data_IF_437215409876
#
_entry.id   IF_437215409876
#
_cell.length_a   1.000
_cell.length_b   1.000
_cell.length_c   1.000
_cell.angle_alpha   90.00
_cell.angle_beta   90.00
_cell.angle_gamma   90.00
#
_symmetry.space_group_name_H-M   'P 1'
#
loop_
_entity.id
_entity.type
_entity.pdbx_description
1 polymer ?
#
# COMPACT_ATOMS: atom_id res chain seq x y z
N UNK A 1 -52.76 10.35 -19.50
CA UNK A 1 -51.19 10.93 -19.61
C UNK A 1 -51.01 10.49 -21.34
N UNK A 2 -51.00 11.15 -22.03
CA UNK A 2 -50.68 11.06 -23.78
C UNK A 2 -49.23 11.39 -23.72
N UNK A 3 -47.96 10.60 -23.75
CA UNK A 3 -46.89 10.41 -24.15
C UNK A 3 -46.59 11.27 -25.32
N UNK A 4 -46.37 12.39 -25.04
CA UNK A 4 -45.48 13.25 -26.16
C UNK A 4 -44.45 12.62 -26.56
N UNK A 5 -44.16 12.09 -27.66
CA UNK A 5 -42.82 11.37 -27.94
C UNK A 5 -41.43 12.05 -27.97
N UNK A 6 -41.84 13.57 -27.98
CA UNK A 6 -40.52 14.85 -28.50
C UNK A 6 -40.20 15.52 -27.16
N UNK A 7 -40.95 14.84 -25.92
CA UNK A 7 -40.30 15.69 -24.83
C UNK A 7 -39.26 14.74 -24.09
N UNK A 8 -39.27 13.43 -24.15
CA UNK A 8 -37.93 12.83 -23.50
C UNK A 8 -36.59 12.54 -24.40
N UNK A 9 -37.01 13.32 -25.20
CA UNK A 9 -35.38 13.44 -26.60
C UNK A 9 -34.55 14.82 -26.00
N UNK A 10 -35.75 16.13 -25.54
CA UNK A 10 -35.05 17.20 -25.02
C UNK A 10 -34.54 17.01 -23.87
N UNK A 11 -34.53 15.95 -23.06
CA UNK A 11 -34.41 15.99 -21.59
C UNK A 11 -32.58 15.22 -21.57
N UNK A 12 -32.93 13.99 -22.51
CA UNK A 12 -31.86 13.39 -22.31
C UNK A 12 -30.54 14.11 -23.24
N UNK A 13 -31.14 15.24 -24.19
CA UNK A 13 -30.24 15.88 -25.08
C UNK A 13 -29.29 17.02 -24.14
N UNK A 14 -30.31 17.92 -23.18
CA UNK A 14 -29.79 18.35 -22.37
C UNK A 14 -28.42 17.95 -20.96
N UNK A 15 -29.36 16.48 -20.68
CA UNK A 15 -28.28 16.18 -19.63
C UNK A 15 -26.92 15.87 -20.43
N UNK A 16 -26.89 15.47 -21.49
CA UNK A 16 -25.44 15.30 -22.72
C UNK A 16 -24.92 16.62 -22.70
N UNK A 17 -25.89 17.54 -23.17
CA UNK A 17 -25.17 19.02 -23.06
C UNK A 17 -24.44 18.99 -22.05
N UNK A 18 -24.75 18.97 -21.00
CA UNK A 18 -24.17 19.18 -19.67
C UNK A 18 -22.97 18.21 -19.10
N UNK A 19 -23.01 17.25 -19.54
CA UNK A 19 -21.67 15.74 -19.54
C UNK A 19 -20.57 15.61 -20.25
N UNK A 20 -21.35 16.34 -21.92
CA UNK A 20 -20.18 17.31 -22.34
C UNK A 20 -19.37 18.26 -21.87
N UNK A 21 -19.94 19.17 -21.84
CA UNK A 21 -19.06 20.82 -20.99
C UNK A 21 -18.61 19.86 -19.57
N UNK A 22 -19.12 19.01 -19.01
CA UNK A 22 -17.77 18.50 -18.02
C UNK A 22 -16.89 17.49 -18.72
N UNK A 23 -17.03 16.62 -19.76
CA UNK A 23 -15.67 16.36 -20.24
C UNK A 23 -14.66 17.41 -21.03
N UNK A 24 -15.61 18.51 -21.38
CA UNK A 24 -14.47 19.30 -21.76
C UNK A 24 -13.72 20.48 -20.39
N UNK A 25 -13.88 20.22 -19.48
CA UNK A 25 -13.19 20.97 -18.28
C UNK A 25 -14.22 22.07 -17.71
N UNK A 26 -15.27 21.98 -18.35
CA UNK A 26 -16.09 23.36 -17.76
C UNK A 26 -17.02 23.32 -17.39
N UNK A 27 -16.69 22.78 -16.07
CA UNK A 27 -17.15 22.58 -14.93
C UNK A 27 -18.43 23.17 -14.30
N UNK A 28 -18.15 24.83 -14.06
CA UNK A 28 -19.21 25.24 -13.84
C UNK A 28 -20.76 25.66 -14.32
N UNK A 29 -19.91 25.58 -15.95
CA UNK A 29 -21.15 25.36 -16.91
C UNK A 29 -22.28 23.84 -16.95
N UNK A 30 -21.03 22.74 -16.74
CA UNK A 30 -22.06 21.89 -16.32
C UNK A 30 -22.69 21.50 -15.13
N UNK A 31 -22.06 22.10 -14.16
CA UNK A 31 -23.07 22.01 -12.86
C UNK A 31 -23.96 22.60 -13.35
N UNK A 32 -24.29 24.27 -13.92
CA UNK A 32 -25.55 25.01 -13.94
C UNK A 32 -26.48 23.97 -14.92
N UNK A 33 -26.09 23.49 -16.03
CA UNK A 33 -26.97 22.42 -16.60
C UNK A 33 -27.30 21.52 -15.73
N UNK A 34 -26.58 20.63 -14.97
CA UNK A 34 -27.43 19.63 -14.02
C UNK A 34 -28.07 20.39 -12.92
N UNK A 35 -28.31 21.52 -12.70
CA UNK A 35 -28.99 22.06 -11.48
C UNK A 35 -30.29 23.01 -12.11
N UNK A 36 -30.07 23.57 -13.72
CA UNK A 36 -31.76 23.29 -14.14
C UNK A 36 -32.22 22.26 -13.97
N UNK A 37 -31.65 21.15 -14.35
CA UNK A 37 -32.66 19.89 -14.49
C UNK A 37 -33.24 18.94 -13.39
N UNK A 38 -32.12 18.84 -12.33
CA UNK A 38 -32.92 18.78 -10.94
C UNK A 38 -34.05 19.76 -10.63
N UNK A 39 -33.99 21.09 -10.96
CA UNK A 39 -34.70 22.11 -10.19
C UNK A 39 -36.24 22.10 -11.10
N UNK A 40 -36.25 21.01 -12.74
CA UNK A 40 -37.29 21.58 -13.34
C UNK A 40 -37.94 19.71 -12.71
N UNK A 41 -37.05 18.94 -12.13
CA UNK A 41 -37.76 17.83 -12.13
C UNK A 41 -38.77 17.61 -10.69
N UNK A 42 -38.06 18.60 -9.67
CA UNK A 42 -38.56 18.75 -8.25
C UNK A 42 -39.70 20.27 -8.74
N UNK A 43 -39.74 21.01 -9.57
CA UNK A 43 -41.12 21.78 -9.76
C UNK A 43 -42.12 21.30 -10.39
N UNK A 44 -42.00 19.98 -11.27
CA UNK A 44 -43.03 19.69 -12.05
C UNK A 44 -42.73 17.78 -11.57
N UNK A 45 -42.74 16.97 -10.72
CA UNK A 45 -42.72 15.71 -10.89
C UNK A 45 -43.04 14.94 -11.78
N UNK A 46 -42.64 14.12 -12.32
CA UNK A 46 -42.90 13.33 -13.65
C UNK A 46 -42.94 14.15 -14.70
N UNK A 47 -42.56 15.39 -14.85
CA UNK A 47 -42.32 15.86 -15.99
C UNK A 47 -40.84 15.35 -16.78
N UNK A 48 -39.82 14.83 -15.79
CA UNK A 48 -38.39 14.42 -15.95
C UNK A 48 -38.52 13.24 -15.61
N UNK A 49 -37.81 11.90 -16.62
CA UNK A 49 -37.46 10.51 -16.02
C UNK A 49 -36.76 10.56 -14.48
N UNK A 50 -37.43 9.59 -13.75
CA UNK A 50 -36.41 9.34 -12.57
C UNK A 50 -34.82 9.21 -12.35
N UNK A 51 -34.65 9.03 -13.81
CA UNK A 51 -33.20 7.39 -13.84
C UNK A 51 -32.23 8.57 -14.09
N UNK A 52 -32.80 9.99 -14.72
CA UNK A 52 -32.22 10.95 -15.55
C UNK A 52 -31.63 11.55 -14.73
N UNK A 53 -33.18 12.07 -13.54
CA UNK A 53 -32.62 13.28 -12.51
C UNK A 53 -31.88 12.86 -12.00
N UNK A 54 -32.11 11.58 -11.34
CA UNK A 54 -31.15 10.73 -10.43
C UNK A 54 -29.86 11.20 -10.74
N UNK A 55 -29.28 10.15 -12.17
CA UNK A 55 -27.79 9.93 -12.71
C UNK A 55 -27.48 11.70 -12.58
N UNK A 56 -28.24 12.40 -13.16
CA UNK A 56 -27.71 14.37 -12.82
C UNK A 56 -27.48 14.81 -11.67
N UNK A 57 -28.22 14.21 -10.14
CA UNK A 57 -28.08 14.63 -9.27
C UNK A 57 -26.26 14.19 -8.44
N UNK A 58 -26.58 12.80 -9.11
CA UNK A 58 -24.92 11.95 -8.69
C UNK A 58 -23.61 12.86 -9.20
N UNK A 59 -24.07 12.94 -10.95
CA UNK A 59 -22.34 13.85 -11.42
C UNK A 59 -22.79 14.81 -11.47
N UNK A 60 -23.59 15.86 -10.82
CA UNK A 60 -23.33 16.93 -9.87
C UNK A 60 -22.54 16.55 -8.32
N UNK A 61 -22.59 16.11 -7.63
CA UNK A 61 -22.23 15.37 -6.51
C UNK A 61 -20.95 15.38 -6.65
N UNK A 62 -20.46 14.51 -7.72
CA UNK A 62 -19.14 14.57 -7.93
C UNK A 62 -18.36 15.28 -8.52
N UNK A 63 -18.97 16.12 -9.06
CA UNK A 63 -18.46 17.60 -10.13
C UNK A 63 -18.26 18.61 -8.87
N UNK A 64 -18.93 19.17 -7.86
CA UNK A 64 -19.23 19.15 -6.80
C UNK A 64 -18.11 19.26 -6.16
N UNK A 65 -17.66 17.86 -5.81
CA UNK A 65 -16.52 17.25 -4.68
C UNK A 65 -15.24 17.88 -5.77
N UNK A 66 -14.92 17.04 -6.76
CA UNK A 66 -13.75 17.51 -7.68
C UNK A 66 -13.10 18.91 -7.45
N UNK A 67 -14.22 20.06 -7.71
CA UNK A 67 -14.10 21.16 -7.63
C UNK A 67 -14.07 21.65 -5.90
N UNK A 68 -13.65 21.30 -5.21
CA UNK A 68 -13.70 21.61 -3.40
C UNK A 68 -14.77 22.06 -3.14
N UNK A 69 -15.86 21.72 -3.73
CA UNK A 69 -16.74 22.15 -3.29
C UNK A 69 -18.00 21.21 -2.07
N UNK A 70 -17.51 20.72 -1.21
CA UNK A 70 -17.55 19.35 -0.94
C UNK A 70 -19.00 19.60 -0.04
N UNK A 71 -19.09 20.58 0.69
CA UNK A 71 -20.44 20.91 1.36
C UNK A 71 -21.87 20.76 0.39
N UNK A 72 -21.52 21.15 -1.04
CA UNK A 72 -22.30 21.30 -1.83
C UNK A 72 -22.78 20.25 -2.31
N UNK A 73 -21.88 19.33 -2.96
CA UNK A 73 -21.58 17.88 -3.49
C UNK A 73 -22.54 16.92 -2.25
N UNK A 74 -22.24 17.27 -0.62
CA UNK A 74 -22.61 16.25 -0.06
C UNK A 74 -24.16 16.28 0.06
N UNK A 75 -24.61 18.12 0.08
CA UNK A 75 -25.96 18.29 -0.15
C UNK A 75 -26.91 17.55 -0.85
N UNK A 76 -26.37 17.76 -2.28
CA UNK A 76 -26.42 17.25 -3.82
C UNK A 76 -26.78 15.64 -3.24
N UNK A 77 -26.10 15.09 -2.44
CA UNK A 77 -26.16 13.71 -2.15
C UNK A 77 -27.08 13.66 -1.55
N UNK A 78 -27.21 13.70 -0.04
CA UNK A 78 -28.53 14.25 0.53
C UNK A 78 -29.81 14.10 -0.13
N UNK A 79 -30.08 15.26 -0.85
CA UNK A 79 -30.91 15.16 -1.53
C UNK A 79 -31.79 13.88 -2.36
N UNK A 80 -30.57 13.69 -3.00
CA UNK A 80 -30.85 12.60 -4.00
C UNK A 80 -31.62 11.14 -3.34
N UNK A 81 -30.34 10.87 -2.29
CA UNK A 81 -31.66 9.81 -1.25
C UNK A 81 -32.60 10.22 -1.00
N UNK A 82 -32.86 11.28 -0.67
CA UNK A 82 -34.49 11.74 0.16
C UNK A 82 -35.55 11.58 -0.53
N UNK A 83 -35.12 12.22 -2.29
CA UNK A 83 -35.98 11.77 -3.39
C UNK A 83 -36.04 10.52 -4.00
N UNK A 84 -35.33 9.80 -4.14
CA UNK A 84 -35.44 8.47 -5.17
C UNK A 84 -35.78 7.21 -4.28
N UNK A 85 -35.77 6.97 -3.17
CA UNK A 85 -35.42 5.99 -2.31
C UNK A 85 -35.44 4.57 -2.67
N UNK A 86 -33.96 4.07 -2.90
CA UNK A 86 -33.06 3.52 -3.02
C UNK A 86 -33.47 1.77 -2.67
N UNK A 87 -33.98 1.26 -3.45
CA UNK A 87 -34.09 -0.33 -2.95
C UNK A 87 -32.93 -1.08 -4.04
N UNK A 88 -31.99 -1.98 -3.08
CA UNK A 88 -31.09 -2.97 -3.70
C UNK A 88 -29.82 -2.26 -4.22
N UNK A 89 -28.84 -2.80 -5.29
CA UNK A 89 -27.66 -2.84 -5.75
C UNK A 89 -26.76 -1.39 -5.77
N UNK A 90 -28.02 -0.25 -6.10
CA UNK A 90 -27.63 1.23 -6.28
C UNK A 90 -27.72 1.76 -4.74
N UNK A 91 -28.50 1.23 -3.37
CA UNK A 91 -27.70 1.92 -2.06
C UNK A 91 -26.72 1.08 -1.69
N UNK A 92 -25.75 -0.12 -2.60
CA UNK A 92 -24.54 0.02 -1.79
C UNK A 92 -23.79 1.39 -2.87
N UNK A 93 -23.84 1.50 -3.75
CA UNK A 93 -23.30 2.30 -4.66
C UNK A 93 -23.31 3.57 -3.58
N UNK A 94 -24.62 3.84 -3.43
CA UNK A 94 -24.67 5.15 -2.73
C UNK A 94 -24.61 5.29 -1.30
N UNK A 95 -24.03 4.23 -0.46
CA UNK A 95 -23.41 3.94 0.94
C UNK A 95 -21.78 4.15 0.62
N UNK A 96 -21.30 3.73 -0.58
CA UNK A 96 -20.20 3.99 -0.90
C UNK A 96 -19.94 5.72 -1.30
N UNK A 97 -20.67 6.02 -1.73
CA UNK A 97 -20.06 7.84 -2.16
C UNK A 97 -20.42 8.68 -1.09
N UNK A 98 -21.70 8.75 -0.13
CA UNK A 98 -21.74 9.19 1.76
C UNK A 98 -20.18 8.59 2.06
N UNK A 99 -19.74 7.37 2.06
CA UNK A 99 -18.74 7.48 2.81
C UNK A 99 -17.39 8.37 2.27
N UNK A 100 -17.00 8.05 1.00
CA UNK A 100 -16.49 8.59 0.31
C UNK A 100 -16.36 10.05 0.38
N UNK A 101 -17.51 10.90 0.32
CA UNK A 101 -17.66 12.17 0.68
C UNK A 101 -17.50 12.74 2.06
N UNK A 102 -18.00 11.93 2.86
CA UNK A 102 -17.48 12.34 4.71
C UNK A 102 -16.13 11.85 4.96
N UNK A 103 -15.51 10.91 4.58
CA UNK A 103 -14.55 10.57 4.32
C UNK A 103 -13.24 11.96 3.89
N UNK A 104 -13.51 12.43 2.60
CA UNK A 104 -13.06 13.58 2.34
C UNK A 104 -13.51 14.69 3.09
N UNK A 105 -14.26 14.85 3.69
CA UNK A 105 -14.74 16.24 4.47
C UNK A 105 -13.74 16.05 5.95
N UNK A 106 -14.14 14.68 6.49
CA UNK A 106 -13.23 14.17 7.62
C UNK A 106 -11.41 14.14 7.39
N UNK A 107 -11.33 14.09 6.08
CA UNK A 107 -9.50 14.47 5.73
C UNK A 107 -9.75 15.59 5.72
N UNK A 108 -9.89 16.76 5.41
CA UNK A 108 -9.90 18.02 5.33
C UNK A 108 -9.70 18.63 6.58
N UNK A 109 -10.61 18.25 7.74
CA UNK A 109 -11.04 19.19 8.97
C UNK A 109 -10.08 18.82 9.64
N UNK A 110 -9.83 17.28 9.84
CA UNK A 110 -9.19 16.13 11.13
C UNK A 110 -7.59 15.95 11.12
N UNK A 111 -6.81 16.16 9.85
CA UNK A 111 -5.61 15.78 9.98
C UNK A 111 -5.36 14.36 10.64
N UNK A 112 -6.27 13.34 10.46
CA UNK A 112 -6.24 12.43 11.43
C UNK A 112 -6.90 11.29 10.36
N UNK A 113 -6.44 10.63 8.97
CA UNK A 113 -7.22 9.60 7.89
C UNK A 113 -7.59 8.18 8.74
N UNK A 114 -6.84 7.91 9.50
CA UNK A 114 -7.08 6.51 9.96
C UNK A 114 -8.34 6.56 11.15
N UNK A 115 -8.48 7.97 12.00
CA UNK A 115 -9.86 7.89 12.55
C UNK A 115 -10.82 7.91 11.89
N UNK A 116 -10.85 8.64 10.54
CA UNK A 116 -11.76 8.81 9.54
C UNK A 116 -11.84 7.81 8.91
N UNK A 117 -11.54 7.03 8.26
CA UNK A 117 -11.63 5.43 8.35
C UNK A 117 -12.27 4.54 9.01
N UNK A 118 -11.81 4.62 10.07
CA UNK A 118 -12.85 3.51 11.06
C UNK A 118 -14.11 3.79 11.56
N UNK A 119 -14.05 4.79 11.53
CA UNK A 119 -15.58 5.66 12.20
C UNK A 119 -16.38 5.73 10.63
N UNK A 120 -16.04 5.84 9.04
CA UNK A 120 -16.64 5.76 8.14
C UNK A 120 -17.09 4.01 7.99
N UNK A 121 -16.07 3.05 8.57
CA UNK A 121 -16.43 1.51 8.29
C UNK A 121 -17.15 1.13 9.48
N UNK A 122 -17.76 2.22 10.13
CA UNK A 122 -18.67 2.10 11.27
C UNK A 122 -19.43 2.24 11.09
N UNK A 123 -20.16 3.25 10.91
CA UNK A 123 -21.13 4.08 10.20
C UNK A 123 -21.69 3.28 8.88
N UNK A 124 -21.11 3.47 8.04
CA UNK A 124 -21.39 2.21 6.51
C UNK A 124 -21.99 0.78 7.02
N UNK A 125 -21.36 0.44 8.02
CA UNK A 125 -21.81 -0.72 8.32
C UNK A 125 -23.05 -1.02 9.27
N UNK A 126 -22.97 0.25 10.07
CA UNK A 126 -24.57 0.22 10.87
C UNK A 126 -25.50 0.86 10.58
N UNK A 127 -25.20 1.68 9.21
CA UNK A 127 -26.19 2.19 8.48
C UNK A 127 -27.06 0.70 7.39
N UNK A 128 -25.70 0.05 6.54
CA UNK A 128 -26.42 -1.19 6.27
C UNK A 128 -26.72 -1.92 7.29
N UNK A 129 -26.51 -2.37 8.18
CA UNK A 129 -27.52 -3.26 9.53
C UNK A 129 -28.65 -2.73 10.46
N UNK A 130 -29.35 -1.47 9.80
CA UNK A 130 -29.92 -0.81 9.79
C UNK A 130 -30.90 -0.78 9.25
N UNK A 131 -30.77 -0.54 7.51
CA UNK A 131 -31.60 -0.25 6.67
C UNK A 131 -31.72 -1.51 6.31
N UNK A 132 -31.22 -2.59 5.96
CA UNK A 132 -31.29 -4.27 5.76
C UNK A 132 -31.35 -5.41 6.52
N UNK A 133 -32.92 -6.08 6.78
CA UNK A 133 -32.94 -7.46 7.85
C UNK A 133 -32.49 -8.37 7.47
N UNK A 134 -32.06 -8.59 5.90
CA UNK A 134 -31.32 -9.35 5.40
C UNK A 134 -30.20 -9.06 6.05
N UNK A 135 -29.25 -8.25 5.74
CA UNK A 135 -27.70 -7.81 5.66
C UNK A 135 -27.45 -8.35 7.54
N UNK A 136 -28.81 -7.72 8.33
CA UNK A 136 -28.61 -8.27 9.90
C UNK A 136 -28.73 -9.48 10.24
N UNK A 137 -29.47 -10.85 9.12
CA UNK A 137 -29.59 -11.81 9.49
C UNK A 137 -28.35 -12.44 9.07
N UNK A 138 -27.83 -11.83 8.30
CA UNK A 138 -26.00 -13.11 7.47
C UNK A 138 -25.33 -12.95 8.51
N UNK A 139 -25.35 -11.32 9.14
CA UNK A 139 -24.49 -10.93 10.26
C UNK A 139 -24.34 -11.38 11.59
N UNK A 140 -25.77 -11.83 12.12
CA UNK A 140 -25.79 -12.34 13.20
C UNK A 140 -25.38 -14.11 13.22
N UNK A 141 -25.99 -14.81 11.76
CA UNK A 141 -25.19 -16.07 11.27
C UNK A 141 -23.92 -16.30 11.41
N UNK A 142 -23.02 -14.93 10.93
CA UNK A 142 -21.67 -15.27 11.14
C UNK A 142 -21.27 -15.22 12.30
N UNK A 143 -21.48 -14.04 12.91
CA UNK A 143 -21.62 -14.00 14.22
C UNK A 143 -21.34 -15.71 15.34
N UNK A 144 -23.03 -16.27 15.07
CA UNK A 144 -23.13 -17.70 15.50
C UNK A 144 -22.36 -18.33 15.37
N UNK A 145 -21.47 -18.82 13.88
CA UNK A 145 -20.68 -19.45 13.01
C UNK A 145 -19.42 -19.32 13.98
N UNK A 146 -18.73 -18.21 14.27
CA UNK A 146 -17.70 -17.94 14.89
C UNK A 146 -17.62 -18.18 16.59
N UNK A 147 -19.07 -18.39 17.06
CA UNK A 147 -18.97 -18.17 18.57
C UNK A 147 -19.50 -20.28 18.47
N UNK A 148 -19.69 -20.69 17.56
CA UNK A 148 -19.41 -22.40 17.66
C UNK A 148 -18.34 -22.62 17.34
N UNK A 149 -17.44 -22.10 16.39
CA UNK A 149 -16.28 -21.96 16.39
C UNK A 149 -14.79 -22.04 17.53
N UNK A 150 -15.76 -20.93 18.29
CA UNK A 150 -14.55 -20.70 19.35
C UNK A 150 -14.73 -21.66 20.46
N UNK A 151 -15.82 -22.12 20.68
CA UNK A 151 -16.60 -23.62 21.53
C UNK A 151 -15.74 -25.06 20.83
N UNK A 152 -15.73 -24.67 19.49
CA UNK A 152 -15.21 -26.48 19.42
C UNK A 152 -13.66 -26.16 19.75
N UNK A 153 -13.15 -25.47 18.94
CA UNK A 153 -11.37 -24.98 19.34
C UNK A 153 -10.76 -24.38 20.15
N UNK A 154 -11.62 -23.48 21.75
CA UNK A 154 -10.90 -23.71 22.25
C UNK A 154 -9.78 -22.53 22.36
N UNK A 155 -9.89 -21.80 21.16
CA UNK A 155 -9.34 -20.20 21.05
C UNK A 155 -10.60 -19.32 20.98
N UNK A 156 -10.09 -18.21 22.15
CA UNK A 156 -11.02 -17.01 21.90
C UNK A 156 -10.48 -16.13 20.41
N UNK A 157 -11.23 -16.13 19.61
CA UNK A 157 -10.87 -15.34 17.90
C UNK A 157 -10.69 -14.07 18.44
N UNK A 158 -9.49 -13.35 18.82
CA UNK A 158 -9.73 -11.82 19.35
C UNK A 158 -9.97 -10.83 18.53
N UNK A 159 -11.30 -10.88 18.28
CA UNK A 159 -12.09 -9.79 17.55
C UNK A 159 -13.85 -10.00 17.78
N UNK A 160 -14.06 -9.48 18.97
CA UNK A 160 -15.17 -9.12 19.58
C UNK A 160 -16.08 -7.99 19.55
N UNK A 161 -16.75 -7.57 18.18
CA UNK A 161 -17.79 -6.47 17.59
C UNK A 161 -18.84 -6.10 18.92
N UNK A 162 -18.53 -5.88 20.04
CA UNK A 162 -19.93 -5.15 20.88
C UNK A 162 -20.60 -3.90 20.64
N UNK A 163 -21.93 -4.00 20.35
CA UNK A 163 -22.26 -2.68 19.73
C UNK A 163 -22.11 -1.28 20.25
N UNK A 164 -21.14 -1.49 21.87
CA UNK A 164 -20.92 -0.46 22.47
C UNK A 164 -19.26 -0.40 22.94
N UNK A 165 -18.63 -1.20 22.64
CA UNK A 165 -17.19 -1.56 22.78
C UNK A 165 -16.01 -2.57 22.04
N UNK A 166 -15.17 -2.02 21.54
CA UNK A 166 -13.61 -2.93 21.06
C UNK A 166 -13.33 -3.08 22.66
N UNK A 167 -13.23 -4.69 22.76
CA UNK A 167 -12.43 -4.84 23.83
C UNK A 167 -10.99 -6.10 22.89
N UNK A 168 -9.45 -5.62 23.19
CA UNK A 168 -8.51 -6.31 22.62
C UNK A 168 -8.07 -7.08 23.93
N UNK A 169 -8.41 -8.22 24.23
CA UNK A 169 -7.54 -9.34 25.32
C UNK A 169 -5.84 -9.70 24.39
N UNK A 170 -5.21 -9.83 25.40
CA UNK A 170 -3.89 -10.12 25.16
C UNK A 170 -4.01 -11.50 25.97
N UNK A 171 -3.72 -12.82 25.70
CA UNK A 171 -3.41 -13.71 26.51
C UNK A 171 -1.63 -14.25 25.94
N UNK A 172 -1.42 -14.88 27.33
CA UNK A 172 0.61 -14.95 27.41
C UNK A 172 0.62 -16.37 27.97
N UNK A 173 0.05 -17.30 27.10
CA UNK A 173 0.25 -18.95 27.25
C UNK A 173 0.67 -19.80 26.39
N UNK A 174 2.18 -20.35 25.92
CA UNK A 174 2.22 -21.38 25.94
C UNK A 174 3.06 -21.42 24.34
N UNK A 175 4.59 -21.21 24.04
CA UNK A 175 5.25 -22.85 23.67
C UNK A 175 6.80 -22.96 23.45
N UNK A 176 7.24 -23.79 24.47
CA UNK A 176 8.82 -24.14 24.39
C UNK A 176 8.90 -25.27 23.81
N UNK A 177 9.57 -25.37 22.45
CA UNK A 177 10.09 -26.57 21.88
C UNK A 177 11.19 -26.46 21.67
N UNK A 178 12.40 -26.37 22.40
CA UNK A 178 13.41 -27.64 22.11
C UNK A 178 14.15 -27.78 23.05
N UNK A 179 14.30 -29.55 23.83
CA UNK A 179 15.19 -30.00 23.99
C UNK A 179 15.98 -30.92 23.32
N UNK A 180 17.24 -30.81 22.88
CA UNK A 180 17.61 -32.03 22.15
C UNK A 180 18.25 -32.85 23.13
N UNK A 181 17.99 -34.27 22.82
CA UNK A 181 18.96 -35.00 22.66
C UNK A 181 20.55 -35.12 22.52
N UNK A 182 21.32 -35.06 24.16
CA UNK A 182 22.75 -35.77 23.30
C UNK A 182 22.88 -37.07 24.42
N UNK A 183 23.18 -38.05 23.53
CA UNK A 183 24.50 -38.80 23.87
C UNK A 183 24.29 -39.97 23.21
N UNK A 184 25.09 -40.21 21.87
CA UNK A 184 25.38 -41.24 21.44
C UNK A 184 27.41 -41.29 21.10
N UNK A 185 27.81 -41.78 21.46
CA UNK A 185 29.26 -41.84 21.11
C UNK A 185 29.43 -43.24 20.21
N UNK A 186 30.73 -42.99 19.48
CA UNK A 186 30.89 -43.81 18.20
C UNK A 186 32.36 -43.61 18.01
N UNK A 187 32.96 -44.67 17.43
CA UNK A 187 34.54 -44.51 18.26
C UNK A 187 35.72 -44.29 16.79
N UNK A 188 36.75 -43.65 17.55
CA UNK A 188 38.25 -43.76 16.78
C UNK A 188 38.11 -44.58 15.28
N UNK A 189 38.42 -44.09 14.22
CA UNK A 189 38.98 -44.79 12.93
C UNK A 189 40.38 -43.24 12.55
N UNK A 190 41.68 -43.82 13.31
CA UNK A 190 42.74 -43.49 12.84
C UNK A 190 42.61 -43.00 10.96
N UNK A 191 43.54 -42.18 10.41
CA UNK A 191 43.99 -41.64 8.58
C UNK A 191 44.76 -42.85 8.41
N UNK A 192 44.29 -43.90 8.03
CA UNK A 192 45.51 -44.20 6.49
C UNK A 192 45.87 -43.15 5.78
N UNK A 193 47.09 -42.34 5.26
CA UNK A 193 47.79 -41.60 4.48
C UNK A 193 47.77 -42.26 3.21
N UNK A 194 47.24 -41.78 1.91
CA UNK A 194 47.15 -42.43 0.83
C UNK A 194 48.60 -41.91 0.36
N UNK A 195 49.65 -42.77 -0.07
CA UNK A 195 50.74 -42.01 -1.06
C UNK A 195 50.44 -41.03 -1.83
N UNK A 196 50.99 -40.02 -2.72
CA UNK A 196 51.01 -38.97 -3.35
C UNK A 196 51.01 -39.51 -4.94
N UNK A 197 50.51 -39.55 -5.85
CA UNK A 197 51.37 -39.61 -6.90
C UNK A 197 50.70 -38.94 -7.99
N UNK A 198 51.57 -38.01 -8.67
CA UNK A 198 51.61 -36.75 -9.21
C UNK A 198 50.74 -37.10 -10.71
N UNK A 199 49.31 -35.79 -10.59
CA UNK A 199 48.75 -36.02 -11.88
C UNK A 199 49.29 -35.50 -12.90
N UNK A 200 49.13 -36.08 -14.03
CA UNK A 200 49.18 -35.66 -15.17
C UNK A 200 48.75 -34.12 -15.83
N UNK A 201 49.75 -33.81 -16.64
CA UNK A 201 48.91 -32.26 -17.04
C UNK A 201 47.53 -32.66 -17.87
N UNK A 202 46.85 -31.60 -17.52
CA UNK A 202 45.35 -31.12 -17.66
C UNK A 202 45.20 -31.06 -19.83
N UNK A 203 44.97 -31.67 -20.30
CA UNK A 203 44.68 -31.33 -21.86
C UNK A 203 43.71 -30.66 -22.21
N UNK A 204 43.80 -29.62 -23.28
CA UNK A 204 42.54 -28.51 -23.31
C UNK A 204 41.14 -29.25 -23.74
N UNK A 205 40.19 -29.21 -22.44
CA UNK A 205 39.11 -29.82 -22.94
C UNK A 205 38.22 -28.30 -23.72
N UNK A 206 38.33 -27.96 -25.05
CA UNK A 206 37.35 -27.51 -25.63
C UNK A 206 35.83 -27.78 -25.12
N UNK A 207 34.99 -27.21 -24.19
CA UNK A 207 33.72 -27.24 -24.08
C UNK A 207 33.24 -26.01 -25.07
N UNK A 208 32.65 -26.94 -26.00
CA UNK A 208 31.27 -25.98 -27.39
C UNK A 208 30.23 -25.31 -26.35
N UNK A 209 30.59 -24.74 -26.04
CA UNK A 209 28.66 -23.50 -25.15
C UNK A 209 27.59 -24.13 -26.27
N UNK A 210 26.82 -25.03 -25.67
CA UNK A 210 25.60 -25.05 -25.99
C UNK A 210 24.90 -23.76 -27.01
N UNK A 211 24.67 -24.10 -27.83
CA UNK A 211 23.74 -22.93 -28.16
C UNK A 211 22.55 -22.65 -27.53
N UNK A 212 22.46 -21.27 -26.89
CA UNK A 212 20.93 -21.02 -26.29
C UNK A 212 19.70 -21.21 -27.11
N UNK A 213 19.16 -22.49 -26.58
CA UNK A 213 17.80 -22.59 -27.07
C UNK A 213 17.15 -21.04 -27.10
N UNK A 214 16.14 -21.18 -28.50
CA UNK A 214 15.49 -19.62 -28.79
C UNK A 214 14.75 -19.51 -26.87
N UNK A 215 15.02 -18.52 -26.39
CA UNK A 215 13.83 -17.87 -25.32
C UNK A 215 12.79 -17.19 -26.06
N UNK A 216 11.77 -17.47 -25.99
CA UNK A 216 10.01 -17.09 -26.20
C UNK A 216 9.96 -15.95 -25.33
N UNK A 217 10.35 -14.71 -25.76
CA UNK A 217 9.91 -13.91 -25.46
C UNK A 217 8.73 -13.26 -24.83
N UNK A 218 8.33 -13.88 -23.58
CA UNK A 218 7.30 -13.43 -23.02
C UNK A 218 7.03 -11.97 -23.29
N UNK A 219 6.96 -11.14 -24.30
CA UNK A 219 6.60 -9.66 -24.69
C UNK A 219 5.36 -9.65 -22.86
N UNK A 220 5.31 -8.58 -22.00
CA UNK A 220 4.18 -8.34 -21.46
C UNK A 220 3.24 -7.71 -22.58
N UNK A 221 1.90 -7.87 -21.93
CA UNK A 221 1.28 -8.15 -23.41
C UNK A 221 0.56 -6.43 -23.87
N UNK A 222 1.59 -5.83 -22.98
CA UNK A 222 1.24 -4.16 -23.72
C UNK A 222 2.36 -3.28 -23.79
N UNK A 223 4.07 -4.38 -24.06
CA UNK A 223 5.11 -3.73 -24.53
C UNK A 223 5.73 -2.55 -23.88
N UNK A 224 5.01 -2.00 -22.71
CA UNK A 224 5.68 -0.75 -21.94
C UNK A 224 6.46 -1.43 -21.13
N UNK A 225 7.76 -1.06 -20.93
CA UNK A 225 8.96 -1.10 -20.40
C UNK A 225 8.37 -0.11 -18.68
N UNK A 226 8.73 -0.99 -17.72
CA UNK A 226 8.54 -0.05 -16.78
C UNK A 226 9.91 0.59 -16.43
N UNK A 227 10.01 1.73 -16.34
CA UNK A 227 11.19 2.50 -15.93
C UNK A 227 11.23 3.48 -14.57
N UNK A 228 11.98 3.46 -13.90
CA UNK A 228 12.49 3.90 -13.12
C UNK A 228 13.38 5.31 -13.22
N UNK A 229 13.52 6.40 -12.83
CA UNK A 229 14.95 7.17 -12.40
C UNK A 229 14.66 7.87 -11.72
N UNK A 230 16.05 8.51 -11.22
CA UNK A 230 16.20 9.61 -10.12
C UNK A 230 17.42 10.06 -9.80
N UNK A 231 18.13 11.23 -9.36
CA UNK A 231 19.30 11.82 -8.79
C UNK A 231 19.74 11.43 -7.63
N UNK A 232 20.79 11.10 -7.50
CA UNK A 232 20.84 10.30 -6.27
C UNK A 232 21.87 11.71 -5.08
N UNK A 233 22.37 12.32 -5.93
CA UNK A 233 23.59 13.52 -4.91
C UNK A 233 23.56 14.57 -5.90
N UNK A 234 23.78 15.76 -5.36
CA UNK A 234 24.38 16.83 -6.07
C UNK A 234 25.18 16.68 -6.89
N UNK A 235 25.98 15.92 -6.63
CA UNK A 235 27.60 16.03 -7.54
C UNK A 235 26.99 14.98 -8.87
N UNK A 236 26.21 14.05 -9.20
CA UNK A 236 25.66 13.91 -9.89
C UNK A 236 24.79 14.42 -11.33
N UNK A 237 25.62 14.51 -12.64
CA UNK A 237 24.96 15.27 -14.06
C UNK A 237 24.01 14.69 -14.29
N UNK A 238 23.38 13.09 -14.17
CA UNK A 238 23.00 11.88 -15.17
C UNK A 238 22.31 11.52 -14.30
N UNK A 239 21.06 11.56 -13.99
CA UNK A 239 19.86 10.88 -13.86
C UNK A 239 20.69 8.93 -13.68
N UNK A 240 20.19 8.20 -12.72
CA UNK A 240 20.00 6.74 -12.33
C UNK A 240 19.12 6.23 -12.90
N UNK A 241 18.87 5.28 -13.37
CA UNK A 241 17.73 4.64 -14.13
C UNK A 241 17.92 3.45 -14.22
N UNK A 242 16.64 2.66 -14.04
CA UNK A 242 16.43 0.97 -13.64
C UNK A 242 15.36 1.07 -14.49
N UNK A 243 15.53 -0.42 -15.51
CA UNK A 243 14.21 -0.52 -16.30
C UNK A 243 14.17 -1.68 -16.40
N UNK A 244 12.87 -1.83 -16.45
CA UNK A 244 12.62 -3.85 -16.83
C UNK A 244 12.97 -3.92 -17.92
N UNK A 245 13.61 -4.92 -18.33
CA UNK A 245 13.78 -5.56 -19.65
C UNK A 245 13.14 -7.18 -19.61
N UNK A 246 12.95 -7.53 -20.92
CA UNK A 246 12.56 -9.26 -20.80
C UNK A 246 13.05 -10.43 -19.68
N UNK A 247 14.52 -10.21 -19.47
CA UNK A 247 15.00 -10.91 -18.68
C UNK A 247 15.97 -10.75 -17.72
N UNK A 248 16.07 -9.58 -17.45
CA UNK A 248 17.32 -8.89 -16.73
C UNK A 248 17.09 -7.05 -16.51
N UNK A 249 16.75 -7.09 -15.65
CA UNK A 249 16.64 -5.50 -14.46
C UNK A 249 18.15 -4.84 -15.06
N UNK A 250 17.54 -3.74 -15.96
CA UNK A 250 19.18 -2.93 -16.39
C UNK A 250 19.19 -1.92 -15.59
N UNK A 251 20.20 -1.28 -15.22
CA UNK A 251 20.28 -0.64 -14.41
C UNK A 251 21.33 0.55 -15.03
N UNK A 252 21.92 1.73 -15.03
CA UNK A 252 22.35 2.83 -16.01
C UNK A 252 22.71 3.60 -14.38
N UNK A 253 24.04 3.62 -13.99
CA UNK A 253 24.47 4.83 -13.26
C UNK A 253 26.06 5.22 -13.35
N UNK A 254 25.62 6.76 -13.54
CA UNK A 254 26.47 7.48 -14.19
C UNK A 254 26.93 7.35 -15.39
N UNK A 255 26.36 7.22 -16.55
CA UNK A 255 26.63 6.80 -17.64
C UNK A 255 27.23 5.26 -17.27
N UNK A 256 27.18 3.91 -16.79
CA UNK A 256 27.73 2.69 -16.96
C UNK A 256 26.26 2.22 -16.51
N UNK A 257 25.85 1.39 -17.53
CA UNK A 257 24.82 0.05 -17.70
C UNK A 257 25.64 -0.94 -17.34
N UNK A 258 24.77 -1.52 -16.67
CA UNK A 258 24.92 -2.93 -16.31
C UNK A 258 23.71 -3.62 -16.01
N UNK A 259 23.15 -5.26 -16.61
CA UNK A 259 21.91 -5.62 -16.36
C UNK A 259 22.64 -6.83 -14.83
N UNK A 260 21.13 -7.08 -13.88
CA UNK A 260 21.04 -8.44 -13.61
C UNK A 260 19.88 -9.06 -13.67
N UNK A 261 20.29 -10.03 -14.26
CA UNK A 261 19.69 -11.35 -14.98
C UNK A 261 18.51 -11.68 -14.02
N UNK A 262 16.88 -12.06 -14.18
CA UNK A 262 16.00 -12.34 -13.40
C UNK A 262 16.70 -13.58 -12.56
N UNK A 263 17.16 -14.65 -13.36
CA UNK A 263 17.58 -15.95 -12.62
C UNK A 263 18.87 -16.13 -12.05
N UNK A 264 19.41 -14.78 -11.97
CA UNK A 264 20.56 -15.03 -11.12
C UNK A 264 20.22 -13.72 -9.81
N UNK A 265 18.82 -13.50 -9.67
CA UNK A 265 18.73 -12.60 -8.48
C UNK A 265 18.37 -13.90 -7.14
N UNK A 266 19.09 -13.74 -6.19
CA UNK A 266 18.94 -14.50 -5.26
C UNK A 266 18.11 -14.07 -3.97
N UNK A 267 18.44 -12.68 -3.60
CA UNK A 267 17.38 -12.17 -2.95
C UNK A 267 16.84 -10.43 -3.28
N UNK A 268 15.32 -10.48 -2.69
CA UNK A 268 14.77 -8.93 -3.19
C UNK A 268 14.93 -8.59 -1.48
N UNK A 269 15.70 -7.35 -1.27
CA UNK A 269 15.39 -6.94 0.00
C UNK A 269 14.26 -5.54 0.48
N UNK A 270 13.19 -5.15 0.71
CA UNK A 270 12.61 -4.39 0.71
C UNK A 270 12.66 -3.85 2.10
N UNK A 271 13.10 -2.43 2.14
CA UNK A 271 12.72 -2.17 3.96
C UNK A 271 12.39 -0.26 3.64
N UNK A 272 12.07 -0.06 4.96
CA UNK A 272 11.40 1.35 5.24
C UNK A 272 12.75 1.92 6.06
N UNK A 273 13.55 2.64 5.61
CA UNK A 273 14.82 3.56 5.63
C UNK A 273 14.68 4.99 6.06
N UNK A 274 13.70 5.39 6.82
CA UNK A 274 13.92 6.90 7.42
C UNK A 274 14.77 7.08 7.46
N UNK A 275 15.32 8.26 7.18
CA UNK A 275 16.53 9.68 7.05
C UNK A 275 16.33 10.61 8.06
N UNK A 276 16.75 11.50 8.61
CA UNK A 276 17.01 13.16 8.77
C UNK A 276 15.58 13.50 7.63
N UNK A 277 16.43 13.77 6.47
CA UNK A 277 16.01 14.46 5.55
C UNK A 277 14.79 13.77 4.83
N UNK A 278 15.02 12.42 4.30
CA UNK A 278 13.82 11.48 3.84
C UNK A 278 13.13 11.24 4.66
N UNK A 279 11.92 11.59 5.49
CA UNK A 279 11.05 10.49 6.44
C UNK A 279 10.56 9.19 5.39
N UNK A 280 10.14 9.56 4.47
CA UNK A 280 9.22 8.72 3.77
C UNK A 280 10.05 7.52 2.80
N UNK A 281 11.28 7.55 3.29
CA UNK A 281 12.13 6.64 2.28
C UNK A 281 11.90 5.33 2.53
N UNK A 282 11.36 4.70 1.41
CA UNK A 282 11.53 2.94 1.12
C UNK A 282 12.76 2.58 0.51
N UNK A 283 13.76 1.59 0.37
CA UNK A 283 14.80 0.98 -0.77
C UNK A 283 14.56 -0.48 -0.90
N UNK A 284 14.79 -1.24 -1.69
CA UNK A 284 14.68 -2.09 -2.56
C UNK A 284 16.04 -2.34 -2.91
N UNK A 285 16.38 -3.51 -2.45
CA UNK A 285 18.19 -3.73 -2.58
C UNK A 285 17.94 -5.64 -3.50
N UNK A 286 18.37 -5.41 -4.68
CA UNK A 286 18.53 -6.96 -5.30
C UNK A 286 19.56 -7.26 -5.22
N UNK A 287 19.90 -8.50 -4.65
CA UNK A 287 21.17 -9.27 -4.64
C UNK A 287 21.05 -10.11 -5.65
N UNK A 288 22.39 -10.87 -6.58
CA UNK A 288 22.43 -11.76 -7.25
C UNK A 288 23.68 -12.64 -6.74
N UNK A 289 23.49 -13.55 -7.58
CA UNK A 289 24.42 -14.93 -6.90
C UNK A 289 26.10 -14.75 -7.68
N UNK A 290 25.90 -13.70 -8.35
CA UNK A 290 27.49 -13.44 -8.94
C UNK A 290 28.34 -12.29 -7.41
N UNK A 291 27.33 -12.44 -6.63
CA UNK A 291 27.67 -10.94 -5.48
C UNK A 291 27.46 -9.51 -5.72
N UNK A 292 27.28 -9.07 -7.35
CA UNK A 292 26.37 -8.34 -8.02
C UNK A 292 25.15 -7.49 -6.90
N UNK A 293 24.92 -6.28 -6.76
CA UNK A 293 24.14 -5.87 -6.10
C UNK A 293 23.46 -4.48 -6.59
N UNK A 294 22.26 -4.05 -6.26
CA UNK A 294 21.65 -2.40 -7.11
C UNK A 294 20.72 -2.37 -5.59
N UNK A 295 20.77 -0.72 -5.29
CA UNK A 295 20.25 -0.55 -4.31
C UNK A 295 19.22 0.45 -4.77
N UNK A 296 18.23 0.62 -4.33
CA UNK A 296 17.12 2.14 -4.79
C UNK A 296 16.35 2.53 -3.75
N UNK A 297 16.08 3.73 -3.93
CA UNK A 297 15.34 4.43 -3.14
C UNK A 297 14.44 5.23 -3.74
N UNK A 298 13.18 5.66 -3.07
CA UNK A 298 11.72 6.15 -4.02
C UNK A 298 12.25 7.83 -3.72
N UNK A 299 13.46 7.58 -3.50
CA UNK A 299 13.02 10.06 -3.43
C UNK A 299 14.54 10.17 -3.87
N UNK A 300 14.17 11.57 -5.05
CA UNK A 300 15.35 11.59 -5.78
C UNK A 300 15.67 13.08 -5.11
N UNK A 301 16.79 13.31 -5.47
CA UNK A 301 17.31 14.32 -5.04
C UNK A 301 16.98 15.99 -6.03
N UNK A 302 16.78 16.87 -5.43
CA UNK A 302 16.24 18.30 -6.22
C UNK A 302 17.36 19.41 -4.87
N UNK A 303 17.91 19.58 -4.30
CA UNK A 303 18.09 20.05 -3.34
C UNK A 303 18.88 19.69 -2.10
N UNK A 304 19.88 20.65 -1.06
CA UNK A 304 20.27 19.96 0.15
C UNK A 304 19.18 20.13 0.89
N UNK A 305 18.59 18.89 1.37
CA UNK A 305 17.82 18.62 2.40
C UNK A 305 16.41 18.69 1.97
N UNK A 306 16.55 19.04 0.48
CA UNK A 306 15.38 18.64 -0.39
C UNK A 306 14.99 17.48 -1.59
N UNK A 307 14.08 16.53 -1.22
CA UNK A 307 14.34 15.25 -2.10
C UNK A 307 12.90 15.60 -2.62
N UNK A 308 12.59 15.01 -3.75
CA UNK A 308 11.27 14.86 -4.66
C UNK A 308 10.88 13.51 -4.50
N UNK A 309 9.56 13.38 -3.81
CA UNK A 309 9.16 11.98 -3.41
C UNK A 309 8.49 11.20 -4.42
N UNK A 310 8.97 9.97 -5.29
CA UNK A 310 8.63 9.20 -6.18
C UNK A 310 8.34 8.13 -5.97
N UNK A 311 7.34 7.96 -5.16
CA UNK A 311 6.72 6.72 -4.40
C UNK A 311 6.06 6.08 -5.13
N UNK A 312 5.25 6.37 -6.02
CA UNK A 312 4.30 5.98 -6.83
C UNK A 312 4.96 5.01 -7.98
N UNK A 313 5.77 5.71 -8.71
CA UNK A 313 6.97 5.33 -10.20
C UNK A 313 7.80 3.99 -9.56
N UNK A 314 7.99 4.51 -8.42
CA UNK A 314 9.35 3.47 -7.28
C UNK A 314 8.51 2.13 -6.79
N UNK A 315 7.01 2.18 -6.23
CA UNK A 315 6.02 1.72 -6.28
C UNK A 315 5.77 0.37 -7.53
N UNK A 316 5.36 1.29 -8.52
CA UNK A 316 5.04 0.15 -9.56
C UNK A 316 6.57 -0.62 -10.37
N UNK A 317 7.67 0.12 -10.49
CA UNK A 317 8.62 -0.54 -10.22
C UNK A 317 8.58 -2.19 -9.52
N UNK A 318 8.62 -1.86 -8.18
CA UNK A 318 8.98 -2.78 -7.73
C UNK A 318 8.05 -4.33 -7.80
N UNK A 319 6.71 -3.44 -7.86
CA UNK A 319 5.84 -4.76 -8.04
C UNK A 319 5.67 -5.03 -9.49
N UNK A 320 6.09 -4.32 -10.23
CA UNK A 320 6.52 -5.15 -11.93
C UNK A 320 7.48 -5.69 -11.81
N UNK A 321 8.65 -5.28 -10.87
CA UNK A 321 10.07 -6.85 -10.42
C UNK A 321 9.95 -7.85 -10.20
N UNK A 322 9.04 -7.89 -9.13
CA UNK A 322 8.03 -8.83 -8.40
C UNK A 322 7.18 -10.10 -9.28
N UNK A 323 6.65 -9.73 -10.34
CA UNK A 323 5.45 -10.18 -11.12
C UNK A 323 6.38 -10.87 -12.39
N UNK A 324 7.57 -9.96 -12.86
CA UNK A 324 8.21 -10.46 -13.54
C UNK A 324 8.99 -12.01 -13.20
N UNK A 325 9.87 -11.44 -11.64
CA UNK A 325 10.46 -12.83 -10.83
C UNK A 325 10.11 -14.05 -10.68
N UNK A 326 8.21 -13.69 -10.20
CA UNK A 326 7.49 -14.32 -10.31
C UNK A 326 6.92 -15.51 -11.88
N UNK A 327 7.32 -14.64 -12.82
CA UNK A 327 7.09 -15.48 -13.73
C UNK A 327 8.16 -16.47 -14.82
N UNK A 328 9.21 -15.64 -14.05
CA UNK A 328 10.62 -16.55 -14.49
C UNK A 328 10.59 -17.85 -13.84
N UNK A 329 10.03 -18.27 -12.66
CA UNK A 329 10.72 -19.06 -11.52
C UNK A 329 11.69 -18.74 -10.97
N UNK A 330 11.88 -17.81 -10.62
CA UNK A 330 13.09 -17.21 -9.72
C UNK A 330 12.92 -17.67 -8.71
N UNK A 331 14.10 -18.35 -7.74
CA UNK A 331 14.03 -19.25 -6.61
C UNK A 331 14.98 -18.26 -5.54
N UNK A 332 14.46 -16.43 -6.05
CA UNK A 332 15.14 -15.43 -4.87
C UNK A 332 14.27 -15.39 -3.78
N UNK A 333 14.72 -15.24 -2.52
CA UNK A 333 13.68 -14.75 -1.71
C UNK A 333 13.70 -13.19 -1.33
N UNK A 334 12.03 -12.83 -0.83
CA UNK A 334 11.80 -11.65 -0.80
C UNK A 334 11.43 -11.50 0.69
N UNK A 335 12.54 -10.15 0.94
CA UNK A 335 12.64 -10.19 2.71
C UNK A 335 11.99 -9.13 3.11
N UNK A 336 11.16 -8.70 3.93
CA UNK A 336 10.91 -7.45 4.38
C UNK A 336 11.96 -6.78 5.39
N UNK A 337 11.82 -5.60 5.95
CA UNK A 337 13.07 -5.54 7.11
C UNK A 337 14.52 -5.02 6.85
N UNK A 338 14.94 -5.55 7.80
CA UNK A 338 16.41 -5.85 8.12
C UNK A 338 16.24 -7.51 8.53
N UNK A 339 17.53 -7.74 8.48
CA UNK A 339 18.26 -8.80 9.06
C UNK A 339 18.01 -9.34 10.04
N UNK A 340 17.82 -10.32 10.98
CA UNK A 340 17.70 -10.63 12.01
C UNK A 340 18.72 -10.10 12.94
N UNK A 341 20.37 -10.20 12.33
CA UNK A 341 21.18 -10.06 13.47
C UNK A 341 21.35 -8.42 13.79
N UNK A 342 21.67 -7.93 12.60
CA UNK A 342 21.00 -6.32 12.75
C UNK A 342 20.20 -5.40 13.14
N UNK A 343 18.63 -6.46 12.70
CA UNK A 343 17.30 -6.15 13.93
C UNK A 343 17.95 -6.23 15.32
N UNK A 344 18.26 -6.93 16.03
CA UNK A 344 18.68 -7.08 17.14
C UNK A 344 19.92 -6.63 17.94
N UNK A 345 20.83 -6.06 17.40
CA UNK A 345 21.46 -5.11 17.38
C UNK A 345 21.06 -3.92 17.97
N UNK A 346 20.31 -3.22 16.31
CA UNK A 346 19.90 -1.90 16.80
C UNK A 346 18.59 -2.02 17.79
N UNK A 347 17.95 -3.43 18.05
CA UNK A 347 17.30 -3.07 19.42
C UNK A 347 17.67 -3.04 20.98
N UNK A 348 19.01 -3.90 20.73
CA UNK A 348 19.76 -3.98 22.10
C UNK A 348 20.96 -2.66 22.04
N UNK A 349 21.07 -1.83 21.15
CA UNK A 349 21.53 -0.21 20.89
C UNK A 349 20.69 0.59 21.67
N UNK A 350 19.47 0.38 21.52
CA UNK A 350 18.47 1.06 21.88
C UNK A 350 17.67 0.59 23.04
N UNK A 351 17.46 -0.38 23.18
CA UNK A 351 17.73 -0.36 24.67
C UNK A 351 18.66 -0.37 25.46
N UNK A 352 19.73 -0.11 25.20
CA UNK A 352 20.87 0.35 26.35
C UNK A 352 20.95 1.62 26.43
N UNK A 353 20.55 2.26 24.79
CA UNK A 353 20.07 3.98 25.03
C UNK A 353 18.85 4.22 26.28
N UNK A 354 18.27 3.77 25.96
CA UNK A 354 17.06 4.39 26.64
C UNK A 354 17.48 3.86 28.57
N UNK A 355 18.06 2.53 28.56
CA UNK A 355 18.89 2.67 30.18
C UNK A 355 19.31 3.73 30.41
N UNK A 356 20.35 3.94 29.65
CA UNK A 356 21.20 4.74 29.84
C UNK A 356 20.47 6.32 30.11
N UNK A 357 19.59 6.22 29.87
CA UNK A 357 18.82 7.88 29.45
C UNK A 357 17.85 7.41 31.09
N UNK A 358 17.53 6.49 30.96
CA UNK A 358 16.84 6.07 32.46
C UNK A 358 17.57 5.83 33.78
N UNK A 359 18.87 5.95 33.45
CA UNK A 359 19.82 6.37 34.68
C UNK A 359 19.90 7.18 34.77
N UNK A 360 19.96 8.21 33.91
CA UNK A 360 20.19 9.92 33.99
C UNK A 360 19.22 10.21 35.27
N UNK A 361 17.81 9.56 34.95
CA UNK A 361 16.65 10.41 35.96
C UNK A 361 17.27 10.22 37.17
N UNK A 362 17.90 9.18 37.36
CA UNK A 362 19.07 9.29 38.90
C UNK A 362 19.43 10.63 39.49
N UNK A 363 20.00 11.02 38.40
CA UNK A 363 21.16 12.16 38.44
C UNK A 363 20.33 13.45 37.62
N UNK A 364 19.60 14.42 38.84
CA UNK A 364 19.17 15.99 38.21
C UNK A 364 18.00 16.19 38.65
N UNK A 365 18.10 17.78 39.09
CA UNK A 365 16.99 18.56 39.81
C UNK A 365 15.69 17.64 38.86
N UNK A 366 14.08 18.68 39.44
CA UNK A 366 13.19 17.89 38.83
C UNK A 366 12.74 18.68 36.96
N UNK A 367 13.78 19.67 36.99
CA UNK A 367 13.31 20.72 35.94
C UNK A 367 14.20 19.40 34.59
N UNK A 368 15.33 19.18 35.12
CA UNK A 368 15.72 18.08 34.13
C UNK A 368 15.20 16.65 33.98
N UNK A 369 14.29 15.93 35.10
CA UNK A 369 13.75 15.06 34.97
C UNK A 369 12.44 15.54 33.68
N UNK A 370 12.19 16.53 33.87
CA UNK A 370 10.67 16.76 32.79
C UNK A 370 11.30 17.25 31.87
N UNK A 371 12.52 17.44 31.18
CA UNK A 371 12.96 17.61 29.87
C UNK A 371 13.61 16.05 29.25
N UNK A 372 14.04 15.20 29.89
CA UNK A 372 14.43 14.08 29.66
C UNK A 372 13.15 13.16 29.18
N UNK A 373 12.28 13.25 29.92
CA UNK A 373 10.94 12.31 29.89
C UNK A 373 10.43 13.28 28.68
N UNK A 374 10.23 14.50 28.14
CA UNK A 374 10.07 14.97 27.20
C UNK A 374 10.62 14.08 25.97
N UNK A 375 11.73 14.29 25.98
CA UNK A 375 12.61 13.82 24.69
C UNK A 375 12.43 11.99 24.98
N UNK A 376 12.27 11.45 25.97
CA UNK A 376 12.11 10.24 25.49
C UNK A 376 10.68 9.77 25.06
N UNK A 377 9.62 10.61 25.40
CA UNK A 377 8.13 11.06 24.92
C UNK A 377 8.13 10.95 23.55
N UNK A 378 8.73 12.14 22.98
CA UNK A 378 8.84 12.10 21.88
C UNK A 378 9.72 11.44 20.47
N UNK A 379 10.82 10.90 21.35
CA UNK A 379 11.67 9.93 20.50
C UNK A 379 11.29 8.30 20.69
N UNK A 380 10.74 7.51 21.56
CA UNK A 380 10.14 5.99 21.81
C UNK A 380 9.31 5.69 20.67
N UNK A 381 8.12 6.66 20.09
CA UNK A 381 6.80 6.62 19.04
C UNK A 381 7.49 6.26 17.90
N UNK A 382 8.28 7.23 17.47
CA UNK A 382 9.71 6.91 16.23
C UNK A 382 10.18 5.48 15.85
N UNK A 383 10.58 5.30 17.47
CA UNK A 383 11.66 4.16 17.15
C UNK A 383 10.83 2.96 17.47
N UNK A 384 9.72 2.70 17.74
CA UNK A 384 8.33 1.77 17.89
C UNK A 384 8.20 1.69 16.56
N UNK A 385 8.06 2.57 15.52
CA UNK A 385 7.23 2.34 14.45
C UNK A 385 8.42 2.50 13.69
N UNK A 386 9.66 2.28 13.94
CA UNK A 386 11.29 2.11 12.68
C UNK A 386 11.34 0.50 13.14
N UNK A 387 10.77 0.51 14.58
CA UNK A 387 10.89 -1.49 14.54
C UNK A 387 9.43 -2.13 14.55
N UNK A 388 8.42 -1.46 14.09
CA UNK A 388 7.74 -2.19 13.63
C UNK A 388 7.43 -2.67 12.38
N UNK A 389 8.26 -1.46 11.34
CA UNK A 389 8.08 -1.57 9.41
C UNK A 389 9.78 -2.57 9.41
N UNK A 390 10.63 -2.47 10.33
CA UNK A 390 11.92 -3.53 9.71
C UNK A 390 12.19 -4.04 10.43
N UNK A 391 11.56 -4.80 11.26
CA UNK A 391 10.88 -6.36 11.53
C UNK A 391 11.21 -7.13 10.38
N UNK A 392 12.12 -8.26 10.24
CA UNK A 392 12.43 -9.16 9.09
C UNK A 392 10.94 -10.10 9.28
N UNK A 393 10.86 -9.96 8.18
CA UNK A 393 9.63 -10.71 7.41
C UNK A 393 9.47 -11.40 5.99
N UNK A 394 9.42 -12.66 5.81
CA UNK A 394 9.12 -13.30 4.48
C UNK A 394 8.24 -12.74 4.04
N UNK A 395 8.58 -12.55 2.35
CA UNK A 395 7.82 -12.02 1.60
C UNK A 395 7.55 -13.28 0.37
N UNK A 396 6.35 -12.40 -0.10
CA UNK A 396 6.75 -12.78 -1.74
C UNK A 396 6.50 -12.13 -2.76
N UNK A 397 6.80 -12.66 -4.12
CA UNK A 397 7.54 -11.85 -5.08
C UNK A 397 5.72 -11.10 -5.85
N UNK A 398 4.73 -11.53 -5.21
CA UNK A 398 3.04 -10.97 -5.09
C UNK A 398 2.32 -10.72 -4.53
N UNK A 399 3.06 -11.09 -2.86
CA UNK A 399 2.68 -10.49 -1.54
C UNK A 399 3.94 -9.75 -0.87
N UNK A 400 3.81 -8.58 -0.99
CA UNK A 400 4.89 -8.53 -0.21
C UNK A 400 5.02 -7.82 0.97
N UNK A 401 5.92 -7.32 2.21
CA UNK A 401 5.59 -7.53 3.47
C UNK A 401 4.62 -5.93 3.96
N UNK A 402 3.68 -5.72 4.67
CA UNK A 402 2.78 -4.81 4.78
C UNK A 402 3.67 -3.49 5.33
N UNK A 403 4.16 -2.39 4.50
CA UNK A 403 4.39 -0.88 5.26
C UNK A 403 5.83 -1.39 4.61
N UNK A 404 6.47 -2.27 3.63
CA UNK A 404 7.72 -2.39 3.06
C UNK A 404 7.47 -1.61 1.79
N UNK A 405 6.77 -1.66 1.09
CA UNK A 405 6.46 -0.75 -0.39
C UNK A 405 5.69 0.41 -0.07
N UNK A 406 5.48 1.30 -0.77
CA UNK A 406 4.81 2.61 -0.64
C UNK A 406 3.51 1.49 -1.00
N UNK A 407 1.92 2.54 -0.58
CA UNK A 407 0.65 2.10 -1.25
C UNK A 407 0.85 2.62 -2.53
N UNK A 408 0.55 2.02 -3.47
CA UNK A 408 0.27 2.27 -5.15
C UNK A 408 -1.28 3.38 -5.01
N UNK A 409 -1.38 4.66 -4.35
CA UNK A 409 -1.88 5.39 -4.53
C UNK A 409 -2.13 6.37 -6.12
N UNK A 410 -2.79 6.31 -6.74
CA UNK A 410 -3.10 7.07 -8.45
C UNK A 410 -2.44 8.41 -7.71
N UNK A 411 -1.26 8.92 -9.15
CA UNK A 411 -0.45 10.28 -9.10
C UNK A 411 -1.16 11.21 -8.74
N UNK A 412 -2.35 11.02 -9.43
CA UNK A 412 -3.52 12.31 -9.00
C UNK A 412 -3.82 12.83 -7.61
N UNK A 413 -4.04 11.62 -6.56
CA UNK A 413 -4.44 11.69 -5.62
C UNK A 413 -3.06 12.46 -4.47
N UNK A 414 -2.34 12.26 -5.01
CA UNK A 414 -0.84 12.75 -4.17
C UNK A 414 -1.03 14.36 -4.24
N UNK A 415 -1.36 14.95 -5.56
CA UNK A 415 -0.66 16.34 -6.26
C UNK A 415 -1.86 16.90 -5.56
N UNK A 416 -2.88 16.85 -4.77
CA UNK A 416 -4.03 17.14 -4.42
C UNK A 416 -4.35 17.84 -2.94
N UNK A 417 -3.41 16.78 -2.09
CA UNK A 417 -2.64 16.97 -0.96
C UNK A 417 -1.48 18.00 -0.85
N UNK A 418 -1.97 19.62 -1.16
CA UNK A 418 -0.84 20.08 -1.75
C UNK A 418 0.50 20.06 -0.49
N UNK A 419 1.52 19.78 -1.18
CA UNK A 419 2.91 20.82 -0.62
C UNK A 419 2.49 22.16 -0.52
N UNK A 420 2.35 22.11 0.83
CA UNK A 420 1.83 24.31 1.60
C UNK A 420 2.82 24.14 2.49
#
# INVERSE_FOLDING_TARGET
MTDQPGAVDAEQAEYNAALALLHEGLHREAQAGFKALIARYEAVPGTIRPELAADAMCTLACSERDNGQVEDGLHTFMLTSLTFGYGGHEEARYVAGIADLLASKLYYEQDRPQVAHALLDNMTLRIMMESNPRFRALFDEANAQKAALERIYGFEAGVGIRMDRIDIGRDDRMFDPMKPLADGVGPNLDPVEPEQASPPPPMPVVFAAPDPAPQAVVTSAAGKTCRYEKIESKFETAPHSWELGPAALMVTRQGQSFSIRYAEMTRLTLRFAPSRFKKGRYTMQVRSRSGASAEIDNMSFVGIGNFEERSFDYALLVHALGLELSNCGSVGEVVGGVGWPYYLMMAGLSAFGLLVVLLTFLVGGPIGILIKLALVVLYVPRLVRWFKFNRPAPGSFTAFPPGTVPPLVSRDSVNGAGCR
#
